data_IF_399269588773
#
_entry.id   IF_399269588773
#
_cell.length_a   1.000
_cell.length_b   1.000
_cell.length_c   1.000
_cell.angle_alpha   90.00
_cell.angle_beta   90.00
_cell.angle_gamma   90.00
#
_symmetry.space_group_name_H-M   'P 1'
#
loop_
_entity.id
_entity.type
_entity.pdbx_description
1 polymer ?
#
# COMPACT_ATOMS: atom_id res chain seq x y z
N UNK A 1 -1.20 -0.66 -8.93
CA UNK A 1 -0.96 -1.62 -8.40
C UNK A 1 -2.33 -1.16 -7.21
N UNK A 2 -2.85 -1.88 -7.01
CA UNK A 2 -4.62 -1.66 -5.70
C UNK A 2 -4.28 -2.11 -4.05
N UNK A 3 -4.68 -1.61 -3.30
CA UNK A 3 -4.74 -1.54 -2.40
C UNK A 3 -6.12 -2.09 -1.67
N UNK A 4 -6.39 -2.60 -1.14
CA UNK A 4 -7.85 -2.66 -0.19
C UNK A 4 -8.05 -2.04 0.63
N UNK A 5 -8.76 -1.21 1.25
CA UNK A 5 -8.95 -0.65 2.39
C UNK A 5 -10.12 -0.48 2.98
N UNK A 6 -9.69 -0.82 4.34
CA UNK A 6 -11.12 -1.84 4.79
C UNK A 6 -11.35 -0.19 6.01
N UNK A 7 -12.31 0.26 6.22
CA UNK A 7 -12.85 1.66 7.01
C UNK A 7 -13.69 1.18 7.66
N UNK A 8 -13.46 1.06 9.28
CA UNK A 8 -14.80 1.29 9.85
C UNK A 8 -14.91 2.53 10.38
N UNK A 9 -16.18 3.35 10.09
CA UNK A 9 -16.73 4.33 10.58
C UNK A 9 -17.52 5.02 11.53
N UNK A 10 -17.49 5.79 12.23
CA UNK A 10 -18.65 6.04 13.24
C UNK A 10 -19.39 6.68 12.36
N UNK A 11 -21.27 6.09 12.60
CA UNK A 11 -22.27 6.32 11.72
C UNK A 11 -22.44 7.77 11.60
N UNK A 12 -21.73 9.07 12.33
CA UNK A 12 -22.00 10.55 12.06
C UNK A 12 -21.55 11.28 10.67
N UNK A 13 -20.07 10.53 10.50
CA UNK A 13 -19.49 10.39 9.48
C UNK A 13 -19.09 9.93 8.04
N UNK A 14 -20.15 8.24 7.74
CA UNK A 14 -20.27 7.66 6.93
C UNK A 14 -20.17 8.76 5.31
N UNK A 15 -21.11 9.30 4.90
CA UNK A 15 -21.43 10.17 4.32
C UNK A 15 -19.76 11.07 3.41
N UNK A 16 -19.47 11.74 4.68
CA UNK A 16 -18.32 12.33 4.57
C UNK A 16 -17.21 11.23 3.93
N UNK A 17 -16.75 10.02 4.66
CA UNK A 17 -15.94 9.42 3.86
C UNK A 17 -16.22 8.78 2.88
N UNK A 18 -17.47 8.25 2.26
CA UNK A 18 -18.00 8.18 1.02
C UNK A 18 -17.28 9.05 0.10
N UNK A 19 -17.92 10.19 0.38
CA UNK A 19 -17.52 11.24 -0.65
C UNK A 19 -15.83 11.91 -0.61
N UNK A 20 -15.50 11.15 0.16
CA UNK A 20 -13.79 11.13 -0.06
C UNK A 20 -12.99 10.29 -0.82
N UNK A 21 -14.19 8.93 -1.07
CA UNK A 21 -13.60 7.82 -1.94
C UNK A 21 -14.09 8.70 -3.33
N UNK A 22 -15.19 8.67 -3.23
CA UNK A 22 -16.07 8.98 -4.62
C UNK A 22 -15.39 10.49 -5.00
N UNK A 23 -14.92 11.24 -4.95
CA UNK A 23 -13.80 12.37 -5.51
C UNK A 23 -12.60 12.10 -5.51
N UNK A 24 -11.87 11.04 -5.42
CA UNK A 24 -10.94 10.03 -6.01
C UNK A 24 -10.48 9.34 -7.11
N UNK A 25 -9.99 10.02 -8.16
CA UNK A 25 -10.01 9.55 -9.20
C UNK A 25 -9.84 8.03 -9.32
N UNK A 26 -8.38 7.63 -8.09
CA UNK A 26 -7.85 6.60 -7.92
C UNK A 26 -8.70 5.76 -7.08
N UNK A 27 -9.78 5.50 -6.95
CA UNK A 27 -10.95 4.54 -6.50
C UNK A 27 -11.51 3.69 -7.51
N UNK A 28 -10.97 2.63 -7.80
CA UNK A 28 -11.16 1.60 -8.30
C UNK A 28 -12.53 0.99 -8.15
N UNK A 29 -12.76 0.44 -6.95
CA UNK A 29 -14.35 -0.42 -6.08
C UNK A 29 -14.60 0.88 -4.72
N UNK A 30 -15.85 0.69 -4.42
CA UNK A 30 -15.72 1.45 -3.01
C UNK A 30 -17.43 0.42 -2.73
N UNK A 31 -17.27 -0.03 -1.36
CA UNK A 31 -19.17 -0.69 -1.33
C UNK A 31 -18.95 0.17 0.41
N UNK A 32 -20.14 0.26 0.53
CA UNK A 32 -20.61 1.05 1.93
C UNK A 32 -21.55 0.31 2.37
N UNK A 33 -21.36 -0.94 3.93
CA UNK A 33 -22.26 -1.50 4.55
C UNK A 33 -22.80 -0.45 5.95
N UNK A 34 -23.60 -0.36 5.93
CA UNK A 34 -24.07 0.79 7.15
C UNK A 34 -24.80 -0.61 8.32
N UNK A 35 -24.06 0.01 9.46
CA UNK A 35 -24.56 -0.86 10.56
C UNK A 35 -24.20 -2.21 10.91
N UNK A 36 -22.98 -2.44 9.86
CA UNK A 36 -22.40 -3.64 10.09
C UNK A 36 -21.11 -3.56 11.67
N UNK A 37 -21.12 -2.61 11.85
CA UNK A 37 -19.71 -2.33 12.76
C UNK A 37 -20.24 -2.69 14.60
N UNK A 38 -19.92 -3.47 14.87
CA UNK A 38 -20.06 -3.94 16.00
C UNK A 38 -19.29 -2.98 17.20
N UNK A 39 -17.79 -2.82 16.87
CA UNK A 39 -16.95 -2.26 17.89
C UNK A 39 -15.97 -1.59 17.03
N UNK A 40 -15.60 -0.34 17.07
CA UNK A 40 -16.71 0.57 17.03
C UNK A 40 -17.93 0.83 16.43
N UNK A 41 -19.12 1.11 16.90
CA UNK A 41 -20.58 1.03 16.45
C UNK A 41 -20.74 1.66 15.30
N UNK A 42 -20.83 1.58 14.23
CA UNK A 42 -21.08 2.21 12.89
C UNK A 42 -20.95 1.46 11.77
N UNK A 43 -20.59 1.92 10.64
CA UNK A 43 -20.72 1.61 9.50
C UNK A 43 -18.84 1.14 8.67
N UNK A 44 -19.50 0.11 7.69
CA UNK A 44 -18.19 -0.72 7.48
C UNK A 44 -17.70 -0.11 5.82
N UNK A 45 -16.76 0.63 5.39
CA UNK A 45 -16.18 1.00 4.13
C UNK A 45 -15.14 0.41 3.78
N UNK A 46 -15.35 -0.56 2.07
CA UNK A 46 -14.73 -1.27 1.87
C UNK A 46 -14.18 -0.93 0.52
N UNK A 47 -13.05 -0.40 0.09
CA UNK A 47 -12.51 0.38 -1.14
C UNK A 47 -11.09 -0.35 -1.56
N UNK A 48 -11.10 -0.17 -3.05
CA UNK A 48 -10.27 -0.67 -4.75
C UNK A 48 -9.67 0.19 -4.11
N UNK A 49 -7.86 1.19 -4.26
CA UNK A 49 -7.58 2.08 -4.59
C UNK A 49 -6.20 1.93 -5.25
N UNK A 50 -5.83 2.85 -6.24
CA UNK A 50 -4.45 2.71 -6.41
C UNK A 50 -3.10 3.13 -5.69
N UNK A 51 -2.48 2.28 -5.53
CA UNK A 51 -1.50 2.72 -4.54
C UNK A 51 -0.91 3.84 -4.36
N UNK A 52 -0.59 5.02 -5.27
CA UNK A 52 -0.83 6.30 -5.15
C UNK A 52 -1.64 7.32 -4.84
N UNK A 53 -2.49 6.79 -4.79
CA UNK A 53 -3.97 7.52 -4.05
C UNK A 53 -3.72 7.46 -2.55
N UNK A 54 -3.41 6.24 -2.13
CA UNK A 54 -3.68 5.56 -0.68
C UNK A 54 -3.20 6.82 0.43
N UNK A 55 -2.16 7.50 0.22
CA UNK A 55 -1.67 8.41 0.90
C UNK A 55 -2.57 9.71 0.98
N UNK A 56 -3.20 10.06 0.18
CA UNK A 56 -4.10 11.32 0.08
C UNK A 56 -5.12 11.11 0.82
N UNK A 57 -5.92 9.62 0.50
CA UNK A 57 -7.26 9.00 0.83
C UNK A 57 -7.15 9.23 2.68
N UNK A 58 -6.02 8.52 2.90
CA UNK A 58 -5.63 8.07 4.38
C UNK A 58 -5.54 9.57 5.19
N UNK A 59 -4.78 10.54 4.72
CA UNK A 59 -4.52 11.92 4.94
C UNK A 59 -6.23 12.72 5.68
N UNK A 60 -7.10 12.10 4.56
CA UNK A 60 -8.36 12.71 4.32
C UNK A 60 -9.24 11.97 5.60
N UNK A 61 -9.19 10.25 5.48
CA UNK A 61 -9.74 9.91 6.82
C UNK A 61 -8.95 10.20 7.78
N UNK A 62 -7.74 10.26 8.23
CA UNK A 62 -7.29 11.26 9.79
C UNK A 62 -7.68 12.39 10.09
N UNK A 63 -8.00 13.33 8.79
CA UNK A 63 -9.29 14.67 9.14
C UNK A 63 -10.49 14.56 9.75
N UNK A 64 -11.15 13.02 9.04
CA UNK A 64 -12.13 12.70 9.43
C UNK A 64 -12.32 12.10 10.92
N UNK A 65 -11.07 11.94 11.75
CA UNK A 65 -10.73 11.43 12.99
C UNK A 65 -11.10 10.12 12.78
N UNK A 66 -11.02 9.56 11.66
CA UNK A 66 -11.64 7.99 11.64
C UNK A 66 -10.50 6.70 12.24
N UNK A 67 -9.35 7.18 12.25
CA UNK A 67 -8.07 6.68 13.24
C UNK A 67 -8.50 6.76 14.53
N UNK A 68 -9.08 7.22 15.46
CA UNK A 68 -9.43 7.42 16.72
C UNK A 68 -10.62 6.87 16.75
N UNK A 69 -11.86 7.13 16.42
CA UNK A 69 -13.00 7.25 16.29
C UNK A 69 -13.21 5.87 15.75
N UNK A 70 -12.66 5.52 14.95
CA UNK A 70 -12.79 4.05 14.08
C UNK A 70 -12.02 3.14 13.62
N UNK A 71 -11.70 2.65 12.51
CA UNK A 71 -10.71 2.01 12.27
C UNK A 71 -10.35 1.95 10.58
N UNK A 72 -9.30 1.72 10.15
CA UNK A 72 -8.44 1.83 9.19
C UNK A 72 -7.09 0.74 8.52
N UNK A 73 -7.55 -0.25 7.79
CA UNK A 73 -6.69 -0.96 7.38
C UNK A 73 -6.60 -1.33 6.04
N UNK A 74 -5.28 -1.23 5.95
CA UNK A 74 -4.92 -1.36 4.47
C UNK A 74 -4.02 -2.78 4.34
N UNK A 75 -4.44 -3.65 2.78
CA UNK A 75 -4.09 -4.55 2.42
C UNK A 75 -3.60 -4.73 0.90
N UNK A 76 -2.08 -4.94 0.56
CA UNK A 76 -1.97 -5.12 -0.93
C UNK A 76 -2.94 -6.41 -1.91
N UNK A 77 -3.34 -5.79 -2.99
CA UNK A 77 -3.77 -6.87 -3.88
C UNK A 77 -3.13 -7.22 -4.66
N UNK A 78 -2.67 -8.79 -4.46
CA UNK A 78 -2.23 -9.80 -5.08
C UNK A 78 -2.83 -9.49 -7.10
N UNK A 79 -3.75 -9.31 -7.13
CA UNK A 79 -4.31 -9.28 -8.21
C UNK A 79 -5.68 -8.82 -8.29
N UNK A 80 -5.97 -8.33 -9.37
CA UNK A 80 -7.15 -7.28 -9.79
C UNK A 80 -7.15 -7.50 -11.14
N UNK A 81 -8.68 -7.85 -11.98
CA UNK A 81 -9.14 -8.14 -12.98
C UNK A 81 -10.19 -7.24 -12.78
N UNK A 82 -10.02 -6.01 -13.40
CA UNK A 82 -11.30 -4.68 -13.72
C UNK A 82 -11.08 -3.85 -14.15
N UNK A 83 -12.13 -3.55 -15.40
CA UNK A 83 -11.60 -2.07 -15.87
C UNK A 83 -11.45 -1.01 -14.97
N UNK A 84 -12.16 -0.85 -14.06
CA UNK A 84 -12.03 0.27 -13.22
C UNK A 84 -10.57 0.07 -12.11
N UNK A 85 -10.04 -0.76 -12.16
CA UNK A 85 -8.57 -1.46 -11.44
C UNK A 85 -7.94 -0.69 -12.38
N UNK A 86 -8.02 -0.90 -13.72
CA UNK A 86 -6.58 -0.63 -14.74
C UNK A 86 -6.96 1.12 -14.97
N UNK A 87 -7.75 1.49 -15.19
CA UNK A 87 -8.62 2.67 -14.66
C UNK A 87 -7.97 3.69 -13.54
N UNK A 88 -8.35 3.54 -12.54
CA UNK A 88 -7.88 3.80 -11.37
C UNK A 88 -6.37 4.21 -11.29
N UNK A 89 -5.49 3.22 -11.38
CA UNK A 89 -4.19 3.10 -11.43
C UNK A 89 -3.81 4.42 -12.95
N UNK A 90 -4.61 3.96 -13.51
CA UNK A 90 -4.00 4.85 -15.04
C UNK A 90 -4.15 6.51 -14.49
N UNK A 91 -5.46 6.49 -13.66
CA UNK A 91 -6.20 7.98 -13.73
C UNK A 91 -5.61 8.80 -11.50
N UNK A 92 -4.58 7.43 -11.37
CA UNK A 92 -4.13 8.67 -10.14
C UNK A 92 -2.91 9.34 -10.23
N UNK A 93 -2.48 10.32 -9.68
CA UNK A 93 -1.53 11.12 -9.86
C UNK A 93 -0.10 10.58 -9.46
N UNK A 94 0.90 10.00 -9.91
CA UNK A 94 2.26 10.23 -9.00
C UNK A 94 2.94 8.59 -10.24
N UNK A 95 4.54 8.96 -9.97
CA UNK A 95 4.77 7.86 -10.44
C UNK A 95 5.56 6.95 -9.38
N UNK A 96 5.36 5.82 -9.67
CA UNK A 96 5.12 4.45 -8.65
C UNK A 96 6.13 4.38 -8.13
N UNK A 97 7.27 5.03 -7.52
CA UNK A 97 8.41 5.36 -6.88
C UNK A 97 8.19 6.18 -5.75
N UNK A 98 6.57 6.79 -5.89
CA UNK A 98 7.14 7.96 -4.34
C UNK A 98 5.68 8.00 -3.53
N UNK A 99 5.25 7.10 -3.56
CA UNK A 99 3.69 6.51 -2.47
C UNK A 99 4.68 5.47 -1.54
N UNK A 100 5.31 5.89 -0.68
CA UNK A 100 5.83 4.94 0.67
C UNK A 100 4.45 5.43 1.56
N UNK A 101 3.79 3.82 1.93
CA UNK A 101 2.65 3.74 2.72
C UNK A 101 3.43 4.41 4.31
N UNK A 102 3.65 5.93 4.80
CA UNK A 102 5.18 5.39 5.44
C UNK A 102 4.38 5.64 7.21
N UNK A 103 3.14 5.14 7.25
CA UNK A 103 3.16 4.45 8.98
C UNK A 103 2.64 3.38 9.51
N UNK A 104 2.41 2.52 8.59
CA UNK A 104 1.87 1.18 9.20
C UNK A 104 3.42 0.25 8.84
N UNK A 105 4.05 0.22 7.74
CA UNK A 105 5.23 -0.28 7.61
C UNK A 105 6.85 -0.60 8.80
N UNK A 106 6.52 0.74 9.84
CA UNK A 106 7.20 1.02 10.68
C UNK A 106 6.98 -0.45 12.22
N UNK A 107 5.93 -1.47 11.85
CA UNK A 107 5.82 -2.37 12.57
C UNK A 107 5.67 -3.61 11.87
N UNK A 108 5.31 -3.61 10.55
CA UNK A 108 5.86 -5.52 9.80
C UNK A 108 6.71 -4.97 9.11
N UNK A 109 7.79 -4.19 8.75
CA UNK A 109 8.78 -4.66 8.25
C UNK A 109 10.10 -4.32 9.30
N UNK A 110 9.91 -5.24 10.53
CA UNK A 110 11.12 -5.19 11.31
C UNK A 110 11.52 -6.34 12.07
N UNK A 111 10.70 -7.80 10.86
CA UNK A 111 10.59 -9.44 11.34
C UNK A 111 10.95 -10.19 9.92
N UNK A 112 11.10 -9.81 9.31
CA UNK A 112 11.79 -10.61 7.97
C UNK A 112 12.76 -10.65 7.42
N UNK A 113 13.03 -9.74 8.29
CA UNK A 113 15.06 -9.56 7.56
C UNK A 113 15.71 -9.61 8.91
N UNK A 114 15.66 -10.76 9.56
CA UNK A 114 16.71 -10.97 9.85
C UNK A 114 17.89 -10.75 8.77
N UNK A 115 18.88 -9.52 8.95
CA UNK A 115 20.32 -9.86 8.19
C UNK A 115 20.98 -10.84 9.05
N UNK A 116 20.36 -12.64 8.24
CA UNK A 116 21.20 -13.77 8.77
C UNK A 116 22.85 -13.94 8.39
N UNK A 117 23.39 -14.12 9.31
CA UNK A 117 24.68 -14.12 8.83
C UNK A 117 25.09 -14.80 7.28
N UNK A 118 24.06 -15.78 6.61
CA UNK A 118 24.34 -16.54 5.93
C UNK A 118 24.07 -15.28 4.55
N UNK A 119 23.28 -14.61 4.64
CA UNK A 119 22.49 -13.33 3.36
C UNK A 119 23.79 -12.63 3.92
N UNK A 120 24.69 -12.24 4.50
CA UNK A 120 25.77 -11.61 4.18
C UNK A 120 26.74 -12.16 3.69
N UNK A 121 27.21 -13.15 4.08
CA UNK A 121 28.12 -13.92 3.51
C UNK A 121 27.88 -14.51 2.15
N UNK A 122 26.98 -14.63 2.08
CA UNK A 122 26.48 -14.89 0.56
C UNK A 122 26.61 -13.38 -0.67
N UNK A 123 26.20 -12.63 0.05
CA UNK A 123 26.43 -11.24 -0.91
C UNK A 123 28.18 -11.12 -0.84
N UNK A 124 28.84 -10.97 0.20
CA UNK A 124 30.23 -11.01 0.22
C UNK A 124 30.96 -11.63 -0.29
N UNK A 125 30.09 -13.02 -0.71
CA UNK A 125 31.17 -13.90 -1.65
C UNK A 125 30.75 -13.75 -2.81
N UNK A 126 29.61 -12.68 -3.22
CA UNK A 126 28.89 -12.72 -4.98
C UNK A 126 29.97 -11.32 -5.36
N UNK A 127 30.20 -10.40 -4.44
CA UNK A 127 30.52 -9.16 -4.93
C UNK A 127 32.10 -9.53 -4.78
N UNK A 128 32.70 -10.31 -4.44
CA UNK A 128 34.36 -11.16 -4.38
C UNK A 128 34.63 -11.64 -5.83
N UNK A 129 33.11 -12.57 -6.16
CA UNK A 129 33.22 -13.04 -7.38
C UNK A 129 33.37 -12.21 -8.31
N UNK A 130 32.17 -11.14 -8.50
CA UNK A 130 32.27 -10.06 -9.58
C UNK A 130 33.47 -8.99 -9.63
N UNK A 131 34.46 -8.96 -8.58
CA UNK A 131 35.60 -8.20 -8.06
C UNK A 131 36.70 -8.71 -8.78
N UNK A 132 36.85 -10.21 -8.86
CA UNK A 132 37.70 -10.94 -9.64
C UNK A 132 37.78 -10.51 -11.05
N UNK A 133 38.48 -9.22 -11.85
CA UNK A 133 38.56 -8.79 -12.77
C UNK A 133 38.83 -10.10 -14.32
N UNK A 134 37.99 -10.54 -14.55
CA UNK A 134 37.90 -11.89 -15.61
C UNK A 134 39.46 -11.31 -16.64
N UNK A 135 40.91 -11.31 -16.37
CA UNK A 135 41.73 -11.09 -16.61
C UNK A 135 41.82 -12.34 -17.69
N UNK A 136 41.54 -12.77 -18.58
CA UNK A 136 41.26 -13.70 -19.73
C UNK A 136 41.28 -12.70 -20.85
N UNK A 137 41.92 -11.32 -21.29
CA UNK A 137 42.65 -10.74 -22.03
C UNK A 137 43.83 -10.77 -22.04
N UNK A 138 44.08 -11.63 -23.07
CA UNK A 138 44.85 -11.70 -24.32
C UNK A 138 46.78 -11.22 -24.04
N UNK A 139 47.09 -12.83 -23.93
CA UNK A 139 48.84 -12.94 -24.24
C UNK A 139 48.87 -14.29 -25.22
N UNK A 140 48.93 -14.61 -26.55
CA UNK A 140 50.11 -14.40 -27.40
C UNK A 140 49.95 -14.78 -28.37
N UNK A 141 50.47 -14.21 -29.45
CA UNK A 141 50.81 -14.62 -30.84
C UNK A 141 51.22 -15.85 -31.38
#
# INVERSE_FOLDING_TARGET
MLLQLRVTVPADRTDAVRDLFDRCPGTAHLAVLPGVSVTPPGDMVLADVARESADALVAGLRALRVDRDGGITIEAVDTAVSTSAERAEEEAPGDGSDAVVWEQVVRTTAADSSLSVSYLAFLTIATLLAAVPSSTTRRSC
#
